data_IF_968440841563
#
_entry.id   IF_968440841563
#
_cell.length_a   1.000
_cell.length_b   1.000
_cell.length_c   1.000
_cell.angle_alpha   90.00
_cell.angle_beta   90.00
_cell.angle_gamma   90.00
#
_symmetry.space_group_name_H-M   'P 1'
#
loop_
_entity.id
_entity.type
_entity.pdbx_description
1 polymer ?
#
# COMPACT_ATOMS: atom_id res chain seq x y z
N UNK A 1 -25.92 69.12 12.76
CA UNK A 1 -24.41 69.77 14.03
C UNK A 1 -23.97 68.81 14.52
N UNK A 2 -23.88 67.05 14.09
CA UNK A 2 -23.69 66.24 15.19
C UNK A 2 -21.89 67.00 15.51
N UNK A 3 -21.59 66.58 17.21
CA UNK A 3 -20.48 66.40 17.38
C UNK A 3 -19.03 66.12 16.98
N UNK A 4 -18.61 66.70 16.05
CA UNK A 4 -17.18 66.22 16.51
C UNK A 4 -16.54 65.85 17.77
N UNK A 5 -16.73 65.12 18.45
CA UNK A 5 -15.94 64.23 19.38
C UNK A 5 -14.23 64.31 18.76
N UNK A 6 -13.17 65.56 19.17
CA UNK A 6 -12.26 65.41 18.83
C UNK A 6 -11.51 64.34 19.43
N UNK A 7 -11.28 62.83 19.18
CA UNK A 7 -10.44 61.63 19.88
C UNK A 7 -9.04 62.47 20.21
N UNK A 8 -8.37 62.11 21.70
CA UNK A 8 -7.31 62.17 21.63
C UNK A 8 -6.54 61.65 20.91
N UNK A 9 -5.20 62.02 20.58
CA UNK A 9 -3.88 61.79 20.19
C UNK A 9 -3.42 59.98 20.36
N UNK A 10 -3.65 59.94 21.58
CA UNK A 10 -3.36 58.24 22.17
C UNK A 10 -4.38 57.77 21.81
N UNK A 11 -6.13 58.01 21.87
CA UNK A 11 -7.10 56.88 21.65
C UNK A 11 -6.90 56.91 19.51
N UNK A 12 -6.42 57.81 19.08
CA UNK A 12 -5.99 57.21 17.78
C UNK A 12 -4.87 57.02 17.52
N UNK A 13 -4.01 56.30 18.48
CA UNK A 13 -3.11 55.76 18.01
C UNK A 13 -3.26 54.54 18.55
N UNK A 14 -4.15 53.99 19.67
CA UNK A 14 -4.19 53.19 19.71
C UNK A 14 -5.58 52.04 19.34
N UNK A 15 -6.34 53.45 18.56
CA UNK A 15 -7.28 52.65 18.10
C UNK A 15 -6.42 51.77 16.21
N UNK A 16 -5.47 52.74 16.15
CA UNK A 16 -4.58 52.43 14.51
C UNK A 16 -3.96 51.15 15.15
N UNK A 17 -2.70 50.91 16.26
CA UNK A 17 -2.32 50.05 16.79
C UNK A 17 -3.13 48.54 16.67
N UNK A 18 -4.48 49.02 17.17
CA UNK A 18 -5.68 47.82 16.75
C UNK A 18 -6.45 47.70 15.70
N UNK A 19 -6.26 48.41 14.80
CA UNK A 19 -6.19 48.03 13.09
C UNK A 19 -5.49 47.27 12.93
N UNK A 20 -4.01 47.85 12.75
CA UNK A 20 -3.07 47.27 12.32
C UNK A 20 -2.38 45.99 13.00
N UNK A 21 -2.89 45.62 13.92
CA UNK A 21 -3.04 44.30 14.47
C UNK A 21 -3.89 43.16 13.94
N UNK A 22 -5.16 43.52 14.01
CA UNK A 22 -6.30 43.14 13.02
C UNK A 22 -5.86 42.80 11.84
N UNK A 23 -5.32 43.43 10.97
CA UNK A 23 -4.85 43.29 9.64
C UNK A 23 -4.04 42.30 9.72
N UNK A 24 -2.64 42.25 10.36
CA UNK A 24 -1.91 41.54 10.02
C UNK A 24 -2.25 40.35 10.79
N UNK A 25 -3.15 39.95 11.68
CA UNK A 25 -3.88 38.85 12.07
C UNK A 25 -4.89 37.83 10.72
N UNK A 26 -5.68 39.21 9.89
CA UNK A 26 -6.54 38.66 8.56
C UNK A 26 -5.41 38.24 7.44
N UNK A 27 -4.64 38.78 7.59
CA UNK A 27 -3.18 38.57 6.31
C UNK A 27 -3.32 37.04 7.14
N UNK A 28 -2.56 36.84 8.03
CA UNK A 28 -1.87 35.50 8.13
C UNK A 28 -2.92 34.47 7.77
N UNK A 29 -4.22 35.20 8.51
CA UNK A 29 -5.56 33.66 7.90
C UNK A 29 -5.16 33.68 6.63
N UNK A 30 -5.72 34.55 5.65
CA UNK A 30 -5.10 34.68 4.46
C UNK A 30 -4.35 33.72 3.68
N UNK A 31 -2.98 33.79 4.15
CA UNK A 31 -2.08 33.16 4.05
C UNK A 31 -2.20 31.55 4.18
N UNK A 32 -2.88 31.32 5.62
CA UNK A 32 -2.98 30.00 5.61
C UNK A 32 -4.11 29.14 5.11
N UNK A 33 -5.27 29.99 4.33
CA UNK A 33 -6.09 29.69 3.64
C UNK A 33 -5.82 29.25 2.42
N UNK A 34 -4.71 29.85 1.83
CA UNK A 34 -3.72 29.20 0.63
C UNK A 34 -2.82 28.25 0.86
N UNK A 35 -2.27 28.30 1.60
CA UNK A 35 -0.96 27.25 2.11
C UNK A 35 -1.58 25.82 2.41
N UNK A 36 -2.69 26.14 3.49
CA UNK A 36 -3.42 24.76 3.96
C UNK A 36 -4.32 23.66 2.72
N UNK A 37 -4.92 24.21 1.86
CA UNK A 37 -5.27 23.69 0.87
C UNK A 37 -4.34 23.04 -0.21
N UNK A 38 -3.12 23.50 -0.25
CA UNK A 38 -1.95 23.01 -1.12
C UNK A 38 -1.61 22.06 -0.70
N UNK A 39 -1.44 21.87 1.07
CA UNK A 39 -0.79 20.80 1.63
C UNK A 39 -1.64 19.68 2.09
N UNK A 40 -3.13 19.92 1.75
CA UNK A 40 -3.73 19.13 1.87
C UNK A 40 -4.01 18.28 0.72
N UNK A 41 -3.71 18.56 -0.48
CA UNK A 41 -3.86 18.48 -2.34
C UNK A 41 -2.43 17.38 -2.33
N UNK A 42 -1.51 17.95 -1.50
CA UNK A 42 -0.40 17.16 -1.64
C UNK A 42 -0.24 16.20 -1.08
N UNK A 43 -1.07 15.81 0.22
CA UNK A 43 -1.27 14.68 0.75
C UNK A 43 -1.95 13.86 0.29
N UNK A 44 -3.40 14.31 -0.44
CA UNK A 44 -4.20 13.24 -0.91
C UNK A 44 -3.52 12.54 -2.17
N UNK A 45 -2.46 13.43 -2.98
CA UNK A 45 -1.57 12.85 -4.14
C UNK A 45 -0.51 12.08 -3.97
N UNK A 46 -0.07 12.14 -2.40
CA UNK A 46 0.93 11.26 -1.53
C UNK A 46 0.08 9.85 -1.53
N UNK A 47 -0.71 9.78 -0.71
CA UNK A 47 -2.09 9.29 -0.24
C UNK A 47 -2.36 8.20 -1.49
N UNK A 48 -2.85 8.81 -2.19
CA UNK A 48 -3.22 8.12 -4.30
C UNK A 48 -1.82 7.75 -4.31
N UNK A 49 -0.78 7.76 -4.51
CA UNK A 49 0.60 7.36 -4.68
C UNK A 49 0.76 5.50 -3.93
N UNK A 50 0.64 6.14 -2.30
CA UNK A 50 0.71 4.83 -2.07
C UNK A 50 -0.36 3.76 -1.86
N UNK A 51 -1.24 4.23 -2.51
CA UNK A 51 -2.39 3.07 -2.72
C UNK A 51 -2.39 2.69 -4.32
N UNK A 52 -1.52 3.37 -5.22
CA UNK A 52 -1.28 2.60 -6.39
C UNK A 52 -0.24 1.55 -5.91
N UNK A 53 0.54 1.79 -5.36
CA UNK A 53 2.08 1.31 -4.42
C UNK A 53 1.62 -0.09 -3.86
N UNK A 54 0.31 -0.11 -3.26
CA UNK A 54 -0.85 -1.14 -1.97
C UNK A 54 -1.21 -1.96 -3.27
N UNK A 55 -2.18 -1.37 -4.40
CA UNK A 55 -2.08 -2.41 -5.45
C UNK A 55 -1.25 -3.34 -6.30
N UNK A 56 -0.21 -2.53 -6.43
CA UNK A 56 1.13 -3.55 -7.42
C UNK A 56 1.36 -4.49 -6.36
N UNK A 57 1.48 -4.36 -4.98
CA UNK A 57 2.07 -5.69 -3.99
C UNK A 57 0.77 -6.27 -4.07
N UNK A 58 -0.81 -6.00 -3.90
CA UNK A 58 -1.97 -7.35 -3.98
C UNK A 58 -1.50 -8.05 -5.46
N UNK A 59 -1.84 -7.56 -6.33
CA UNK A 59 -1.41 -8.21 -7.58
C UNK A 59 0.16 -8.83 -7.85
N UNK A 60 0.91 -8.89 -7.12
CA UNK A 60 2.23 -9.71 -7.15
C UNK A 60 1.83 -10.92 -5.66
N UNK A 61 1.88 -10.21 -4.91
CA UNK A 61 0.77 -11.68 -4.33
C UNK A 61 -0.16 -12.63 -4.73
N UNK A 62 -0.92 -12.19 -5.39
CA UNK A 62 -2.10 -12.84 -6.55
C UNK A 62 -1.22 -13.90 -7.43
N UNK A 63 0.10 -13.10 -8.12
CA UNK A 63 0.85 -13.89 -9.11
C UNK A 63 1.21 -14.87 -8.19
N UNK A 64 2.02 -14.75 -7.29
CA UNK A 64 2.80 -15.62 -5.94
C UNK A 64 2.06 -16.58 -5.73
N UNK A 65 0.56 -16.46 -5.47
CA UNK A 65 -0.11 -17.54 -4.83
C UNK A 65 -0.80 -18.48 -6.65
N UNK A 66 -1.10 -17.49 -7.23
CA UNK A 66 -1.18 -18.79 -9.10
C UNK A 66 0.08 -19.71 -8.93
N UNK A 67 1.63 -19.19 -8.83
CA UNK A 67 2.83 -20.07 -9.18
C UNK A 67 2.96 -20.96 -8.33
N UNK A 68 2.66 -20.74 -6.84
CA UNK A 68 2.38 -22.01 -5.70
C UNK A 68 1.32 -23.25 -6.43
N UNK A 69 0.04 -22.30 -6.97
CA UNK A 69 -1.26 -23.00 -7.54
C UNK A 69 -0.67 -24.06 -8.42
N UNK A 70 0.50 -23.95 -9.22
CA UNK A 70 1.15 -24.41 -10.48
C UNK A 70 2.13 -25.11 -10.49
N UNK A 71 2.78 -25.10 -9.63
CA UNK A 71 3.83 -26.07 -8.66
C UNK A 71 2.62 -26.77 -8.23
N UNK A 72 1.81 -26.83 -7.42
CA UNK A 72 1.29 -27.84 -6.61
C UNK A 72 0.68 -29.01 -7.41
N UNK A 73 0.13 -28.32 -8.43
CA UNK A 73 -0.11 -29.14 -9.91
C UNK A 73 0.64 -30.38 -10.44
N UNK A 74 2.07 -29.78 -11.17
CA UNK A 74 3.00 -30.20 -11.32
C UNK A 74 3.19 -31.43 -10.60
N UNK A 75 3.14 -30.92 -8.66
CA UNK A 75 3.94 -32.04 -7.74
C UNK A 75 2.52 -33.09 -7.77
N UNK A 76 1.78 -33.00 -8.14
CA UNK A 76 0.49 -33.80 -8.61
C UNK A 76 0.07 -34.83 -10.20
N UNK A 77 0.89 -34.63 -10.97
CA UNK A 77 0.69 -34.92 -11.89
C UNK A 77 2.12 -35.89 -12.22
N UNK A 78 3.32 -35.59 -11.26
CA UNK A 78 4.65 -35.99 -10.84
C UNK A 78 4.36 -37.20 -10.51
N UNK A 79 3.73 -37.20 -9.40
CA UNK A 79 3.13 -38.79 -8.16
C UNK A 79 2.44 -39.35 -9.04
N UNK A 80 1.39 -38.82 -9.76
CA UNK A 80 0.58 -39.67 -10.81
C UNK A 80 1.16 -40.74 -11.65
N UNK A 81 2.02 -40.04 -12.48
CA UNK A 81 2.78 -40.15 -12.99
C UNK A 81 4.05 -41.31 -12.82
N UNK A 82 4.51 -41.23 -11.66
CA UNK A 82 5.42 -42.20 -10.76
C UNK A 82 4.28 -43.38 -10.15
N UNK A 83 2.83 -43.09 -9.98
CA UNK A 83 2.39 -44.47 -9.52
C UNK A 83 1.70 -45.45 -10.91
N UNK A 84 2.00 -45.01 -12.09
CA UNK A 84 1.73 -45.25 -12.82
C UNK A 84 2.89 -46.14 -13.66
N UNK A 85 3.97 -45.52 -13.68
CA UNK A 85 5.04 -46.12 -14.06
C UNK A 85 5.79 -47.28 -12.61
N UNK A 86 5.53 -47.10 -11.44
CA UNK A 86 5.38 -47.99 -10.52
C UNK A 86 4.58 -49.51 -10.80
N UNK A 87 2.79 -48.83 -11.28
CA UNK A 87 2.27 -50.30 -11.45
C UNK A 87 2.99 -51.20 -12.86
N UNK A 88 3.61 -50.23 -13.56
CA UNK A 88 3.73 -51.01 -14.96
C UNK A 88 5.31 -51.68 -14.54
N UNK A 89 6.39 -51.59 -13.52
CA UNK A 89 7.61 -51.72 -12.94
C UNK A 89 7.12 -53.55 -12.75
N UNK A 90 6.19 -53.22 -11.98
CA UNK A 90 5.76 -54.83 -11.56
C UNK A 90 5.66 -55.94 -12.50
N UNK A 91 4.88 -55.55 -13.75
CA UNK A 91 4.90 -56.79 -14.77
C UNK A 91 5.99 -56.18 -16.03
N UNK A 92 7.32 -56.18 -15.78
CA UNK A 92 8.14 -55.95 -16.74
C UNK A 92 9.40 -56.95 -16.44
N UNK A 93 9.49 -58.23 -17.71
CA UNK A 93 10.44 -58.86 -17.59
C UNK A 93 11.93 -58.71 -17.92
N UNK A 94 12.04 -57.83 -18.94
CA UNK A 94 12.96 -57.16 -19.57
C UNK A 94 13.67 -55.96 -18.87
N UNK A 95 14.95 -56.37 -18.63
CA UNK A 95 15.92 -55.93 -17.83
C UNK A 95 15.93 -54.10 -18.81
N UNK A 96 15.95 -53.98 -19.82
CA UNK A 96 16.40 -52.98 -20.39
C UNK A 96 15.10 -51.86 -20.23
N UNK A 97 13.96 -52.57 -19.98
CA UNK A 97 12.54 -51.43 -19.85
C UNK A 97 12.57 -51.21 -18.79
N UNK A 98 12.59 -52.42 -17.51
CA UNK A 98 12.74 -51.83 -16.13
C UNK A 98 13.65 -50.78 -15.60
N UNK A 99 15.31 -50.54 -16.02
CA UNK A 99 16.16 -49.75 -16.22
C UNK A 99 15.38 -48.55 -16.65
N UNK A 100 14.98 -48.45 -18.10
CA UNK A 100 14.06 -47.47 -18.34
C UNK A 100 13.36 -46.76 -17.62
N UNK A 101 12.01 -47.55 -17.19
CA UNK A 101 10.62 -47.06 -16.51
C UNK A 101 11.65 -46.74 -14.99
N UNK A 102 12.49 -47.06 -14.60
CA UNK A 102 13.11 -46.71 -13.11
C UNK A 102 13.90 -45.56 -13.21
N UNK A 103 14.67 -45.08 -14.17
CA UNK A 103 14.92 -43.60 -14.54
C UNK A 103 13.85 -42.85 -14.49
N UNK A 104 12.51 -42.96 -15.36
CA UNK A 104 11.71 -41.93 -15.37
C UNK A 104 10.97 -41.66 -14.22
N UNK A 105 10.95 -42.98 -13.22
CA UNK A 105 10.19 -42.89 -12.42
C UNK A 105 11.26 -41.76 -11.24
N UNK A 106 12.61 -41.49 -11.22
CA UNK A 106 13.78 -40.58 -10.69
C UNK A 106 13.63 -39.68 -11.11
N UNK A 107 13.58 -39.44 -12.34
CA UNK A 107 13.06 -38.20 -13.04
C UNK A 107 12.20 -37.34 -12.80
N UNK A 108 10.64 -38.32 -12.42
CA UNK A 108 9.52 -37.52 -12.02
C UNK A 108 9.62 -36.74 -10.37
N UNK A 109 10.58 -37.86 -9.96
CA UNK A 109 10.84 -37.63 -8.44
C UNK A 109 11.73 -36.36 -7.78
N UNK A 110 12.55 -36.25 -9.03
CA UNK A 110 13.26 -35.13 -9.50
C UNK A 110 12.48 -33.99 -9.47
N UNK A 111 11.39 -34.34 -10.63
CA UNK A 111 10.64 -33.19 -10.91
C UNK A 111 9.82 -32.32 -9.44
N UNK A 112 8.88 -33.62 -8.84
CA UNK A 112 8.12 -33.19 -7.63
C UNK A 112 8.98 -32.66 -6.76
N UNK A 113 10.49 -32.79 -6.15
CA UNK A 113 11.30 -32.49 -5.36
C UNK A 113 11.67 -30.99 -5.56
N UNK A 114 12.10 -30.90 -7.27
CA UNK A 114 12.38 -29.53 -7.48
C UNK A 114 11.27 -28.22 -7.60
N UNK A 115 9.23 -28.90 -8.02
CA UNK A 115 8.64 -27.99 -7.69
C UNK A 115 8.09 -27.63 -5.94
N UNK A 116 8.56 -28.32 -5.29
CA UNK A 116 8.67 -28.60 -3.45
C UNK A 116 9.40 -27.59 -2.96
N UNK A 117 10.57 -27.58 -3.57
CA UNK A 117 11.36 -26.60 -3.16
C UNK A 117 11.02 -24.90 -4.08
N UNK A 118 10.52 -25.09 -5.36
CA UNK A 118 10.26 -23.96 -5.80
C UNK A 118 9.00 -23.05 -4.93
N UNK A 119 7.95 -24.22 -4.76
CA UNK A 119 7.01 -23.73 -3.64
C UNK A 119 7.69 -23.08 -2.24
N UNK A 120 8.07 -23.53 -1.41
CA UNK A 120 8.89 -23.18 -0.36
C UNK A 120 9.48 -21.64 -0.64
N UNK A 121 10.64 -21.82 -1.85
CA UNK A 121 11.19 -20.13 -1.95
C UNK A 121 10.37 -19.00 -2.55
N UNK A 122 8.87 -19.52 -3.17
CA UNK A 122 8.25 -18.13 -3.49
C UNK A 122 6.71 -18.39 -2.24
N UNK A 123 6.93 -19.37 -1.44
CA UNK A 123 6.37 -19.05 0.26
C UNK A 123 6.87 -17.63 0.40
N UNK A 124 8.37 -17.77 1.02
CA UNK A 124 9.06 -17.05 1.96
C UNK A 124 8.92 -15.67 1.20
N UNK A 125 8.81 -15.46 -0.46
CA UNK A 125 9.08 -14.11 -0.86
C UNK A 125 7.14 -13.36 -0.54
N UNK A 126 6.17 -14.63 -0.84
CA UNK A 126 5.17 -13.93 -0.55
C UNK A 126 4.78 -13.53 0.76
N UNK A 127 5.10 -14.07 1.80
CA UNK A 127 4.99 -13.86 3.15
C UNK A 127 5.66 -12.75 3.55
N UNK A 128 7.07 -12.25 2.89
CA UNK A 128 7.70 -10.81 2.76
C UNK A 128 6.36 -9.69 2.34
N UNK A 129 6.26 -10.51 0.94
CA UNK A 129 5.43 -8.96 0.32
C UNK A 129 4.13 -9.02 1.04
N UNK A 130 3.66 -10.31 1.55
CA UNK A 130 2.28 -9.92 3.36
C UNK A 130 2.82 -8.82 3.84
N UNK A 131 3.74 -8.83 4.66
CA UNK A 131 4.23 -7.98 5.88
C UNK A 131 4.75 -6.83 5.45
N UNK A 132 5.42 -6.31 4.06
CA UNK A 132 5.43 -5.14 3.68
C UNK A 132 3.83 -4.37 3.05
N UNK A 133 3.14 -5.40 2.53
CA UNK A 133 1.65 -4.99 2.28
C UNK A 133 1.20 -4.12 3.69
N UNK A 134 1.09 -5.00 4.54
CA UNK A 134 0.43 -4.68 5.86
C UNK A 134 1.52 -3.48 6.57
N UNK A 135 2.79 -3.39 6.47
CA UNK A 135 3.25 -2.19 6.80
C UNK A 135 2.86 -0.91 6.15
N UNK A 136 2.48 -1.02 5.07
CA UNK A 136 2.27 0.29 4.31
C UNK A 136 0.44 0.63 4.43
N UNK A 137 -0.17 -0.46 4.42
CA UNK A 137 -1.60 -0.42 5.14
C UNK A 137 -1.83 0.63 6.26
N UNK A 138 -0.58 0.34 7.52
CA UNK A 138 -0.69 1.11 8.61
C UNK A 138 0.06 2.74 7.98
N UNK A 139 1.01 2.53 6.83
CA UNK A 139 1.67 4.05 6.65
C UNK A 139 0.48 5.27 6.20
N UNK A 140 -0.35 4.02 4.98
CA UNK A 140 -1.68 4.70 4.61
C UNK A 140 -3.15 5.34 5.60
N UNK A 141 -3.16 4.47 6.34
CA UNK A 141 -4.01 4.88 7.32
C UNK A 141 -3.67 5.81 8.41
N UNK A 142 -2.23 6.00 8.57
CA UNK A 142 -1.63 6.95 9.56
C UNK A 142 -2.01 8.25 8.90
N UNK A 143 -1.58 8.04 7.51
CA UNK A 143 -1.72 9.34 6.79
C UNK A 143 -3.38 9.71 6.38
N UNK A 144 -4.09 9.26 5.89
CA UNK A 144 -5.27 9.74 6.11
C UNK A 144 -5.92 10.45 7.30
N UNK A 145 -5.30 9.06 8.20
CA UNK A 145 -5.83 10.11 9.70
C UNK A 145 -5.09 11.58 10.00
N UNK A 146 -3.91 11.98 9.38
CA UNK A 146 -3.14 13.31 9.31
C UNK A 146 -4.19 14.33 8.50
N UNK A 147 -4.48 13.44 7.36
CA UNK A 147 -4.97 14.45 6.29
C UNK A 147 -6.66 15.27 6.51
N UNK A 148 -7.26 14.04 7.27
CA UNK A 148 -8.65 14.27 8.02
C UNK A 148 -8.94 15.22 8.79
N UNK A 149 -7.46 15.69 10.01
CA UNK A 149 -6.92 16.62 10.72
C UNK A 149 -7.41 17.76 9.96
N UNK A 150 -6.09 17.86 9.09
CA UNK A 150 -6.18 19.10 8.43
C UNK A 150 -7.14 19.33 8.04
N UNK A 151 -7.82 18.29 7.30
CA UNK A 151 -9.20 19.04 6.08
C UNK A 151 -10.28 19.43 7.58
N UNK A 152 -10.45 18.97 8.73
CA UNK A 152 -11.33 19.28 9.44
C UNK A 152 -10.71 21.58 10.17
N UNK A 153 -9.44 21.25 9.89
CA UNK A 153 -8.81 22.65 10.44
C UNK A 153 -9.04 23.15 9.53
N UNK A 154 -8.95 23.03 8.32
CA UNK A 154 -9.30 23.88 6.86
C UNK A 154 -10.94 24.10 6.71
N UNK A 155 -11.50 23.31 7.26
CA UNK A 155 -13.09 23.83 6.93
C UNK A 155 -13.40 25.17 8.12
N UNK A 156 -12.53 24.44 9.35
CA UNK A 156 -12.27 25.68 10.85
C UNK A 156 -12.20 26.58 10.05
N UNK A 157 -11.26 27.38 9.28
CA UNK A 157 -10.50 28.26 9.14
C UNK A 157 -11.65 29.04 7.78
N UNK A 158 -12.25 28.28 7.32
CA UNK A 158 -13.01 28.88 6.28
C UNK A 158 -14.63 29.59 7.16
N UNK A 159 -14.76 28.84 7.69
CA UNK A 159 -16.24 29.18 8.29
C UNK A 159 -15.60 30.53 9.60
N UNK A 160 -14.72 29.99 10.10
CA UNK A 160 -14.51 31.50 10.50
C UNK A 160 -14.02 33.01 9.68
N UNK A 161 -13.82 32.71 8.75
CA UNK A 161 -13.39 33.69 7.85
C UNK A 161 -14.48 34.27 6.78
N UNK A 162 -15.71 33.50 6.96
CA UNK A 162 -16.92 33.80 6.32
C UNK A 162 -18.37 34.64 6.82
N UNK A 163 -17.81 34.44 8.78
CA UNK A 163 -18.61 35.34 9.20
C UNK A 163 -17.95 36.80 9.63
#
# INVERSE_FOLDING_TARGET
MTKNQTQTVEEKLLDLYTLQYTSTQLDNINKLKGELPLEVMDMEDEISGLEKRKQRFQEQIDSLGNDIRGHQENILNANASIEKYNTQLDNVKNNREYEALQKEIEYQTLEAKLSEKKINEITEKLEKAKETLEELDKVIEEKKGELEKKKTELEEIIQKTEK
#
